data_IF_352145604952
#
_entry.id   IF_352145604952
#
_cell.length_a   1.000
_cell.length_b   1.000
_cell.length_c   1.000
_cell.angle_alpha   90.00
_cell.angle_beta   90.00
_cell.angle_gamma   90.00
#
_symmetry.space_group_name_H-M   'P 1'
#
loop_
_entity.id
_entity.type
_entity.pdbx_description
1 polymer ?
#
# COMPACT_ATOMS: atom_id res chain seq x y z
N UNK A 1 24.77 -56.10 -32.26
CA UNK A 1 23.40 -55.50 -31.98
C UNK A 1 23.39 -55.34 -30.74
N UNK A 2 23.97 -54.24 -30.46
CA UNK A 2 24.29 -53.66 -29.28
C UNK A 2 23.14 -52.48 -28.71
N UNK A 3 22.53 -52.66 -27.74
CA UNK A 3 21.05 -52.28 -27.21
C UNK A 3 21.42 -50.73 -26.77
N UNK A 4 20.74 -49.58 -27.30
CA UNK A 4 20.26 -48.46 -27.37
C UNK A 4 19.44 -48.15 -26.08
N UNK A 5 19.88 -48.18 -24.81
CA UNK A 5 18.96 -47.87 -23.73
C UNK A 5 18.41 -46.09 -23.82
N UNK A 6 17.34 -45.91 -24.19
CA UNK A 6 17.01 -44.67 -24.02
C UNK A 6 16.54 -44.38 -22.73
N UNK A 7 17.52 -43.29 -22.02
CA UNK A 7 17.25 -42.80 -20.94
C UNK A 7 15.88 -41.55 -21.13
N UNK A 8 14.85 -41.91 -20.47
CA UNK A 8 13.45 -41.14 -20.46
C UNK A 8 13.83 -40.28 -19.30
N UNK A 9 14.15 -38.76 -19.58
CA UNK A 9 14.13 -37.83 -18.59
C UNK A 9 12.48 -37.55 -18.67
N UNK A 10 11.69 -37.79 -17.57
CA UNK A 10 10.68 -37.00 -16.98
C UNK A 10 11.14 -35.75 -16.41
N UNK A 11 11.07 -35.13 -17.39
CA UNK A 11 10.36 -33.46 -17.26
C UNK A 11 9.73 -32.89 -16.27
N UNK A 12 10.49 -32.81 -14.87
CA UNK A 12 9.40 -32.44 -14.03
C UNK A 12 8.56 -31.31 -14.54
N UNK A 13 7.64 -30.90 -14.53
CA UNK A 13 6.98 -29.63 -15.20
C UNK A 13 6.86 -29.19 -13.73
N UNK A 14 7.84 -27.64 -13.53
CA UNK A 14 7.15 -27.09 -12.22
C UNK A 14 5.87 -25.90 -12.54
N UNK A 15 5.00 -26.94 -11.82
CA UNK A 15 3.58 -26.20 -11.80
C UNK A 15 3.95 -24.13 -11.29
N UNK A 16 3.24 -23.76 -12.05
CA UNK A 16 3.48 -22.20 -11.25
C UNK A 16 2.98 -22.53 -10.07
N UNK A 17 3.54 -21.80 -9.23
CA UNK A 17 3.30 -21.79 -7.61
C UNK A 17 1.89 -20.45 -8.03
N UNK A 18 0.88 -20.38 -6.78
CA UNK A 18 -0.10 -19.22 -6.50
C UNK A 18 0.19 -17.77 -7.06
N UNK A 19 -0.82 -18.18 -8.19
CA UNK A 19 0.24 -16.28 -8.92
C UNK A 19 -0.13 -15.53 -7.78
N UNK A 20 0.59 -14.30 -7.37
CA UNK A 20 -0.07 -13.29 -6.59
C UNK A 20 -1.03 -12.11 -6.80
N UNK A 21 -2.15 -11.61 -6.27
CA UNK A 21 -3.08 -11.35 -6.66
C UNK A 21 -2.75 -10.24 -7.11
N UNK A 22 -3.35 -10.04 -8.47
CA UNK A 22 -3.10 -8.44 -8.96
C UNK A 22 -4.08 -7.49 -8.79
N UNK A 23 -5.36 -7.63 -7.75
CA UNK A 23 -6.26 -7.17 -7.80
C UNK A 23 -6.58 -6.73 -6.03
N UNK A 24 -6.89 -5.76 -5.55
CA UNK A 24 -6.69 -5.48 -4.25
C UNK A 24 -8.69 -4.85 -4.24
N UNK A 25 -9.29 -5.32 -3.58
CA UNK A 25 -11.10 -4.60 -3.55
C UNK A 25 -10.71 -4.45 -1.93
N UNK A 26 -11.57 -2.90 -1.59
CA UNK A 26 -11.49 -2.75 0.05
C UNK A 26 -13.42 -2.87 0.52
N UNK A 27 -13.84 -3.49 1.06
CA UNK A 27 -15.31 -3.63 1.37
C UNK A 27 -15.02 -2.42 2.02
N UNK A 28 -16.31 -2.05 1.31
CA UNK A 28 -17.42 -0.44 1.21
C UNK A 28 -17.24 0.00 3.24
N UNK A 29 -17.83 -1.07 4.38
CA UNK A 29 -17.78 -0.63 5.40
C UNK A 29 -15.87 -0.30 5.96
N UNK A 30 -15.07 -0.86 5.57
CA UNK A 30 -13.79 -0.90 5.62
C UNK A 30 -13.00 0.39 4.80
N UNK A 31 -13.45 0.58 3.68
CA UNK A 31 -13.07 1.59 3.05
C UNK A 31 -13.64 3.12 3.62
N UNK A 32 -14.94 3.25 4.15
CA UNK A 32 -15.27 4.37 4.88
C UNK A 32 -14.74 4.17 6.47
N UNK A 33 -14.24 3.60 6.99
CA UNK A 33 -13.21 3.50 8.45
C UNK A 33 -12.25 4.56 7.95
N UNK A 34 -11.40 3.93 6.82
CA UNK A 34 -10.37 4.05 6.40
C UNK A 34 -9.99 5.59 5.61
N UNK A 35 -11.05 6.42 5.08
CA UNK A 35 -11.86 7.77 4.91
C UNK A 35 -11.39 8.28 6.08
N UNK A 36 -12.29 8.01 7.43
CA UNK A 36 -12.46 8.24 8.56
C UNK A 36 -11.00 8.77 9.23
N UNK A 37 -10.29 7.72 8.94
CA UNK A 37 -8.97 7.89 9.62
C UNK A 37 -7.86 8.72 8.91
N UNK A 38 -7.77 8.79 7.30
CA UNK A 38 -7.19 9.24 6.79
C UNK A 38 -7.67 11.13 6.86
N UNK A 39 -8.19 11.66 7.25
CA UNK A 39 -9.44 12.46 7.26
C UNK A 39 -9.06 13.27 8.70
N UNK A 40 -8.74 12.52 10.00
CA UNK A 40 -8.46 13.05 10.99
C UNK A 40 -6.70 13.01 11.81
N UNK A 41 -6.39 12.59 11.04
CA UNK A 41 -4.88 12.43 11.18
C UNK A 41 -3.69 13.11 11.00
N UNK A 42 -2.85 13.71 11.42
CA UNK A 42 -1.44 14.89 11.38
C UNK A 42 -0.19 13.88 11.73
N UNK A 43 -0.50 12.49 11.54
CA UNK A 43 0.75 11.41 11.42
C UNK A 43 0.72 10.69 10.57
N UNK A 44 1.76 10.45 9.82
CA UNK A 44 1.36 9.07 9.45
C UNK A 44 1.42 8.02 10.26
N UNK A 45 0.36 7.02 10.10
CA UNK A 45 0.17 5.73 10.77
C UNK A 45 0.16 4.49 9.75
N UNK A 46 0.93 3.36 10.58
CA UNK A 46 0.45 1.98 9.69
C UNK A 46 -0.35 1.27 10.12
N UNK A 47 -1.15 0.37 9.50
CA UNK A 47 -2.37 -0.73 9.79
C UNK A 47 -2.08 -1.73 8.67
N UNK A 48 -2.38 -3.04 9.23
CA UNK A 48 -2.52 -3.71 8.63
C UNK A 48 -3.56 -4.63 8.01
N UNK A 49 -4.02 -4.61 6.69
CA UNK A 49 -5.48 -4.38 6.27
C UNK A 49 -5.74 -6.54 5.74
N UNK A 50 -6.60 -7.00 6.76
CA UNK A 50 -7.28 -8.32 7.08
C UNK A 50 -7.97 -8.81 5.92
N UNK A 51 -8.14 -9.91 5.44
CA UNK A 51 -9.15 -10.20 4.85
C UNK A 51 -8.54 -11.44 4.04
N UNK A 52 -9.07 -11.90 2.67
CA UNK A 52 -8.98 -12.88 1.87
C UNK A 52 -8.37 -12.66 0.67
N UNK A 53 -7.57 -13.49 0.07
CA UNK A 53 -7.44 -13.85 -1.44
C UNK A 53 -7.89 -14.83 -1.91
N UNK A 54 -8.79 -14.64 -2.75
CA UNK A 54 -9.51 -16.41 -3.97
C UNK A 54 -8.36 -15.49 -5.11
N UNK A 55 -8.33 -16.64 -5.55
CA UNK A 55 -6.96 -16.51 -7.07
C UNK A 55 -6.27 -15.26 -7.27
N UNK A 56 -6.83 -14.31 -7.97
CA UNK A 56 -5.85 -12.92 -7.91
C UNK A 56 -6.82 -11.77 -7.37
N UNK A 57 -7.15 -11.82 -6.53
CA UNK A 57 -8.44 -10.43 -6.26
C UNK A 57 -7.94 -11.34 -4.45
N UNK A 58 -7.39 -9.88 -3.61
CA UNK A 58 -7.50 -9.63 -2.53
C UNK A 58 -8.86 -9.00 -1.83
N UNK A 59 -9.93 -9.24 -1.75
CA UNK A 59 -10.26 -8.46 -0.10
C UNK A 59 -10.20 -8.26 0.92
N UNK A 60 -10.00 -7.15 1.18
CA UNK A 60 -9.44 -6.54 2.57
C UNK A 60 -11.39 -6.16 3.11
N UNK A 61 -11.28 -6.93 4.34
CA UNK A 61 -12.58 -6.32 5.08
C UNK A 61 -12.42 -5.66 6.57
N UNK A 62 -11.21 -6.07 6.86
CA UNK A 62 -10.57 -5.20 8.74
C UNK A 62 -9.28 -4.82 8.50
N UNK A 63 -8.71 -3.77 9.54
CA UNK A 63 -7.95 -3.67 9.84
C UNK A 63 -7.19 -4.18 11.37
N UNK A 64 -5.72 -4.41 11.74
CA UNK A 64 -5.41 -4.43 12.91
C UNK A 64 -4.05 -3.08 13.13
N UNK A 65 -3.89 -2.40 14.12
CA UNK A 65 -2.74 -1.32 14.20
C UNK A 65 -1.94 -2.71 14.53
N UNK A 66 -0.97 -2.45 14.10
CA UNK A 66 0.25 -2.81 14.62
C UNK A 66 0.99 -1.77 15.77
N UNK A 67 2.05 -2.24 16.82
CA UNK A 67 2.42 -1.47 17.42
C UNK A 67 2.68 0.14 17.35
N UNK A 68 1.79 0.99 17.73
CA UNK A 68 1.49 2.30 16.92
C UNK A 68 3.40 2.96 17.40
N UNK A 69 3.79 2.54 18.70
CA UNK A 69 5.46 3.11 18.62
C UNK A 69 6.21 2.74 17.58
N UNK A 70 5.67 1.82 16.82
CA UNK A 70 6.64 1.79 15.66
C UNK A 70 6.23 2.55 14.65
N UNK A 71 5.31 3.45 14.47
CA UNK A 71 5.14 4.32 13.35
C UNK A 71 5.77 5.66 13.68
N UNK A 72 6.48 6.17 12.40
CA UNK A 72 7.45 7.49 12.81
C UNK A 72 6.04 8.75 12.02
N UNK A 73 6.38 10.06 11.98
CA UNK A 73 6.04 11.11 11.46
C UNK A 73 6.52 11.27 10.37
N UNK A 74 7.45 10.48 9.81
CA UNK A 74 8.03 10.93 8.37
C UNK A 74 8.03 9.64 7.87
N UNK A 75 8.13 8.47 8.12
CA UNK A 75 7.97 7.43 7.70
C UNK A 75 7.31 6.28 8.39
N UNK A 76 6.22 5.23 7.77
CA UNK A 76 6.10 4.50 8.31
C UNK A 76 7.29 3.32 8.73
N UNK A 77 7.30 2.86 9.67
CA UNK A 77 8.18 1.68 10.12
C UNK A 77 7.19 0.35 10.40
N UNK A 78 7.19 -0.78 9.22
CA UNK A 78 6.32 -1.75 9.67
C UNK A 78 6.45 -2.58 10.96
N UNK A 79 5.56 -2.51 11.93
CA UNK A 79 5.91 -3.51 13.11
C UNK A 79 5.34 -5.22 11.98
N UNK A 80 5.48 -6.03 12.58
CA UNK A 80 4.85 -7.51 11.95
C UNK A 80 3.37 -7.58 11.85
N UNK A 81 3.13 -7.32 10.27
CA UNK A 81 1.57 -7.48 10.85
C UNK A 81 1.12 -8.90 10.45
N UNK A 82 -0.25 -9.41 10.65
CA UNK A 82 -0.48 -10.90 10.87
C UNK A 82 -0.64 -11.50 9.54
N UNK A 83 -0.81 -12.70 9.50
CA UNK A 83 -0.34 -13.66 8.61
C UNK A 83 -1.79 -13.30 7.44
N UNK A 84 -2.76 -13.06 7.79
CA UNK A 84 -4.59 -12.45 7.31
C UNK A 84 -4.21 -11.29 6.83
N UNK A 85 -2.76 -10.54 6.67
CA UNK A 85 -2.44 -9.36 6.07
C UNK A 85 -2.44 -9.16 4.64
N UNK A 86 -3.78 -8.86 3.91
CA UNK A 86 -3.76 -9.26 2.34
C UNK A 86 -3.14 -7.54 2.23
N UNK A 87 -2.85 -6.71 2.75
CA UNK A 87 -2.15 -5.23 2.50
C UNK A 87 -1.87 -4.77 3.41
N UNK A 88 -0.24 -3.82 3.46
CA UNK A 88 -0.10 -2.73 4.26
C UNK A 88 -0.42 -1.58 3.60
N UNK A 89 -1.61 -0.58 4.65
CA UNK A 89 -1.96 0.42 4.29
C UNK A 89 -1.26 1.47 5.46
N UNK A 90 -0.65 3.29 4.92
CA UNK A 90 -0.59 3.77 6.00
C UNK A 90 -1.24 5.39 4.77
N UNK A 91 -1.41 6.37 5.69
CA UNK A 91 -1.42 7.77 5.63
C UNK A 91 -0.52 8.44 4.68
N UNK A 92 -0.58 9.46 3.86
CA UNK A 92 0.21 10.87 4.02
C UNK A 92 -1.03 11.79 4.40
N UNK A 93 -0.84 12.34 5.49
CA UNK A 93 -1.43 13.26 5.92
C UNK A 93 -1.11 15.02 5.06
N UNK A 94 -2.06 15.56 4.91
CA UNK A 94 -2.25 16.86 4.37
C UNK A 94 -1.61 18.10 5.57
N UNK A 95 -0.81 18.88 5.14
CA UNK A 95 -0.56 19.58 6.00
C UNK A 95 -2.15 21.01 6.42
N UNK A 96 -1.91 21.13 7.22
CA UNK A 96 -2.97 21.97 7.33
C UNK A 96 -2.60 23.44 7.05
N UNK A 97 -3.60 23.95 5.84
CA UNK A 97 -3.47 25.44 4.81
C UNK A 97 -3.05 26.39 6.26
N UNK A 98 -3.67 26.06 7.36
CA UNK A 98 -3.43 27.55 7.93
C UNK A 98 -2.41 27.33 9.22
N UNK A 99 -1.81 26.36 9.39
CA UNK A 99 -0.55 26.24 10.56
C UNK A 99 0.24 27.01 9.96
N UNK A 100 1.10 28.24 10.63
CA UNK A 100 1.94 29.19 11.15
C UNK A 100 3.01 28.25 12.21
N UNK A 101 2.68 27.38 12.31
CA UNK A 101 3.60 26.17 13.84
C UNK A 101 5.19 26.32 13.36
N UNK A 102 5.24 27.18 14.41
CA UNK A 102 6.74 27.75 14.32
C UNK A 102 7.68 26.64 14.82
N UNK A 103 8.54 26.70 13.94
CA UNK A 103 10.07 25.42 14.30
C UNK A 103 10.82 25.96 15.71
N UNK A 104 9.71 24.94 17.14
CA UNK A 104 10.56 25.70 18.03
C UNK A 104 10.07 24.09 18.84
N UNK A 105 10.26 22.98 18.38
CA UNK A 105 11.09 21.19 19.00
C UNK A 105 11.79 20.69 18.44
N UNK A 106 12.88 21.22 19.54
CA UNK A 106 13.90 19.97 19.14
C UNK A 106 13.26 18.47 19.17
N UNK A 107 13.33 17.83 17.63
CA UNK A 107 13.36 16.25 17.60
C UNK A 107 12.08 15.97 16.46
N UNK A 108 11.50 16.75 15.86
CA UNK A 108 10.82 16.36 14.25
C UNK A 108 10.75 17.80 12.84
N UNK A 109 11.43 17.21 12.32
CA UNK A 109 11.17 17.83 10.83
C UNK A 109 10.41 16.27 10.54
N UNK A 110 9.39 17.17 10.26
CA UNK A 110 7.80 16.31 8.98
C UNK A 110 9.31 16.32 7.96
N UNK A 111 9.03 15.56 6.76
CA UNK A 111 8.97 16.09 5.49
C UNK A 111 7.96 17.35 5.29
N UNK A 112 8.82 18.14 4.84
CA UNK A 112 8.32 19.33 4.13
C UNK A 112 7.24 18.96 3.04
N UNK A 113 6.16 18.41 2.68
CA UNK A 113 5.24 18.15 2.48
C UNK A 113 4.75 19.72 1.40
N UNK A 114 4.93 19.30 0.62
CA UNK A 114 4.95 21.18 -0.15
C UNK A 114 3.55 21.28 -0.05
N UNK A 115 2.88 22.36 0.70
CA UNK A 115 1.74 22.50 0.89
C UNK A 115 0.70 23.13 -0.45
N UNK A 116 1.55 22.97 -1.25
CA UNK A 116 0.90 22.87 -2.59
C UNK A 116 0.49 21.94 -3.72
N UNK A 117 0.93 20.87 -2.88
CA UNK A 117 0.86 19.36 -3.48
C UNK A 117 -0.68 18.65 -3.58
N UNK A 118 -1.21 18.71 -4.24
CA UNK A 118 -2.74 18.17 -4.44
C UNK A 118 -2.77 16.72 -3.39
N UNK A 119 -3.91 16.04 -3.28
CA UNK A 119 -3.93 14.70 -2.39
C UNK A 119 -3.50 14.06 -3.69
N UNK A 120 -3.80 14.13 -5.18
CA UNK A 120 -3.65 13.47 -6.10
C UNK A 120 -1.74 13.07 -6.29
N UNK A 121 -1.29 14.33 -5.83
CA UNK A 121 0.52 14.53 -6.19
C UNK A 121 0.87 13.43 -4.79
N UNK A 122 0.09 13.57 -3.23
CA UNK A 122 0.82 13.00 -2.32
C UNK A 122 0.47 11.41 -2.69
N UNK A 123 -0.62 11.24 -3.52
CA UNK A 123 -0.93 9.72 -3.58
C UNK A 123 0.14 9.22 -4.80
N UNK A 124 1.37 8.86 -4.20
CA UNK A 124 2.66 8.43 -4.22
C UNK A 124 3.46 7.70 -2.76
N UNK A 125 4.21 6.97 -3.73
CA UNK A 125 5.54 5.98 -2.91
C UNK A 125 6.70 6.62 -2.81
N UNK A 126 7.14 7.94 -1.79
CA UNK A 126 8.31 8.04 -1.70
C UNK A 126 9.55 6.64 -1.67
N UNK A 127 10.86 7.48 -1.93
CA UNK A 127 11.78 6.83 -2.42
C UNK A 127 11.95 5.59 -0.82
N UNK A 128 11.73 5.96 0.22
CA UNK A 128 12.12 5.38 1.68
C UNK A 128 10.30 4.28 1.81
N UNK A 129 9.49 4.71 1.42
CA UNK A 129 8.35 3.25 1.21
C UNK A 129 8.81 2.82 0.65
N UNK A 130 9.24 3.02 -0.72
CA UNK A 130 9.39 1.60 -1.47
C UNK A 130 10.53 0.60 -1.30
N UNK A 131 11.30 1.41 -0.46
CA UNK A 131 12.48 0.66 0.01
C UNK A 131 12.08 -0.27 1.10
N UNK A 132 11.34 -0.22 2.52
CA UNK A 132 10.95 -0.36 3.30
C UNK A 132 10.06 -1.37 2.90
N UNK A 133 8.98 -0.84 2.01
CA UNK A 133 7.73 -1.87 1.24
C UNK A 133 8.44 -2.94 0.34
N UNK A 134 9.12 -2.51 -0.11
CA UNK A 134 10.03 -3.77 -1.29
C UNK A 134 10.53 -4.94 -0.64
N UNK A 135 11.03 -5.20 1.07
CA UNK A 135 11.63 -6.29 2.05
C UNK A 135 10.22 -6.85 2.70
N UNK A 136 8.92 -5.93 2.46
CA UNK A 136 7.76 -7.03 2.88
C UNK A 136 7.54 -8.42 1.84
N UNK A 137 6.42 -9.01 2.72
CA UNK A 137 6.09 -10.26 2.08
C UNK A 137 4.70 -9.70 1.39
N UNK A 138 3.92 -8.79 2.14
CA UNK A 138 2.45 -8.93 1.99
C UNK A 138 1.76 -8.37 0.37
N UNK A 139 0.68 -8.51 -0.04
CA UNK A 139 0.76 -8.66 -1.62
C UNK A 139 0.69 -7.13 -2.21
N UNK A 140 -0.33 -6.02 -1.50
CA UNK A 140 -0.75 -4.73 -1.40
C UNK A 140 0.33 -4.04 -0.69
N UNK A 141 0.27 -2.53 -1.02
CA UNK A 141 0.28 -1.20 -0.18
C UNK A 141 -0.76 -0.14 -0.87
N UNK A 142 -1.24 -0.03 0.28
CA UNK A 142 -2.36 1.14 -0.10
C UNK A 142 -1.70 2.69 1.04
N UNK A 143 -2.18 3.87 -0.02
CA UNK A 143 -1.67 5.25 0.82
C UNK A 143 -3.18 5.72 0.39
N UNK A 144 -3.68 6.61 1.71
CA UNK A 144 -4.79 7.28 2.10
C UNK A 144 -3.88 8.59 2.27
N UNK A 145 -4.35 9.83 1.27
CA UNK A 145 -4.23 11.19 1.59
C UNK A 145 -5.02 12.05 2.35
N UNK A 146 -6.53 11.69 2.27
CA UNK A 146 -7.40 12.19 2.54
C UNK A 146 -8.46 11.39 2.27
N UNK A 147 -9.88 12.30 3.08
CA UNK A 147 -11.37 11.41 2.35
C UNK A 147 -11.51 10.73 1.20
N UNK A 148 -10.96 11.48 0.40
CA UNK A 148 -11.48 11.11 -0.85
C UNK A 148 -10.41 10.05 -1.87
N UNK A 149 -8.98 10.27 -1.55
CA UNK A 149 -8.07 9.97 -2.08
C UNK A 149 -7.50 9.05 -1.88
N UNK A 150 -7.19 8.03 -2.37
CA UNK A 150 -6.08 6.86 -2.10
C UNK A 150 -5.50 6.28 -3.12
N UNK A 151 -4.79 5.57 -2.95
CA UNK A 151 -3.94 4.79 -3.89
C UNK A 151 -3.51 3.54 -3.32
N UNK A 152 -3.12 2.75 -4.49
CA UNK A 152 -2.69 1.08 -4.30
C UNK A 152 -1.34 0.37 -4.92
N UNK A 153 -0.39 -0.37 -4.77
CA UNK A 153 0.25 -1.09 -5.58
C UNK A 153 0.67 -2.55 -5.39
N UNK A 154 0.74 -3.26 -6.26
CA UNK A 154 1.07 -4.65 -5.94
C UNK A 154 2.67 -4.69 -5.82
N UNK A 155 2.72 -5.60 -4.71
CA UNK A 155 4.37 -6.19 -3.88
C UNK A 155 5.51 -5.84 -5.32
N UNK A 156 5.16 -6.35 -6.75
CA UNK A 156 5.67 -6.66 -7.97
C UNK A 156 6.21 -5.10 -8.28
N UNK A 157 5.04 -4.12 -7.96
CA UNK A 157 4.90 -2.76 -8.72
C UNK A 157 6.02 -2.15 -7.98
N UNK A 158 5.92 -2.55 -6.49
CA UNK A 158 7.18 -1.51 -5.29
C UNK A 158 8.56 -2.50 -5.63
N UNK A 159 8.61 -3.69 -5.90
CA UNK A 159 9.95 -4.17 -5.89
C UNK A 159 10.52 -3.70 -7.60
N UNK A 160 9.82 -3.23 -8.28
CA UNK A 160 10.06 -2.92 -9.67
C UNK A 160 10.75 -1.39 -9.23
N UNK A 161 9.87 -0.82 -8.70
CA UNK A 161 10.55 0.47 -8.46
C UNK A 161 11.88 0.88 -7.44
N UNK A 162 11.92 -0.47 -6.18
CA UNK A 162 13.09 -0.59 -5.76
C UNK A 162 14.18 -0.72 -6.50
N UNK A 163 13.60 -2.07 -7.35
CA UNK A 163 15.22 -2.63 -8.61
C UNK A 163 15.86 -1.20 -9.59
N UNK A 164 15.01 -0.49 -10.07
CA UNK A 164 15.19 0.64 -10.07
C UNK A 164 15.70 1.74 -9.60
N UNK A 165 16.01 1.91 -8.21
CA UNK A 165 15.85 2.79 -7.71
C UNK A 165 15.48 4.05 -7.44
N UNK A 166 14.11 3.89 -8.13
CA UNK A 166 13.02 5.24 -8.14
C UNK A 166 13.43 6.02 -7.12
N UNK A 167 13.06 7.26 -7.37
CA UNK A 167 12.60 8.29 -6.06
C UNK A 167 11.26 8.26 -5.35
N UNK A 168 10.20 8.30 -6.51
CA UNK A 168 8.75 7.90 -6.17
C UNK A 168 8.78 6.99 -7.63
N UNK A 169 7.27 6.30 -6.64
CA UNK A 169 6.55 5.15 -7.15
C UNK A 169 4.98 5.88 -7.30
N UNK A 170 5.06 6.73 -8.54
CA UNK A 170 3.28 6.72 -8.90
C UNK A 170 2.35 5.61 -9.15
N UNK A 171 1.27 5.51 -8.56
CA UNK A 171 0.13 4.49 -8.85
C UNK A 171 -0.04 4.48 -10.70
N UNK A 172 -0.49 3.67 -10.96
CA UNK A 172 -0.77 3.46 -12.52
C UNK A 172 -2.34 3.74 -12.64
N UNK A 173 -2.44 4.17 -13.92
CA UNK A 173 -4.06 4.04 -14.33
C UNK A 173 -5.40 3.19 -13.51
N UNK A 174 -5.84 3.44 -12.88
CA UNK A 174 -7.28 2.72 -11.79
C UNK A 174 -6.44 2.40 -11.26
N UNK A 175 -5.28 2.43 -10.17
CA UNK A 175 -5.20 2.47 -9.15
C UNK A 175 -4.84 3.56 -8.04
N UNK A 176 -5.58 4.64 -8.43
CA UNK A 176 -5.76 5.90 -7.87
C UNK A 176 -7.52 5.90 -7.63
N UNK A 177 -8.07 5.84 -6.71
CA UNK A 177 -9.64 5.96 -6.37
C UNK A 177 -9.41 7.21 -5.78
N UNK A 178 -9.66 7.88 -6.46
CA UNK A 178 -10.12 9.50 -6.36
C UNK A 178 -11.71 9.51 -6.42
N UNK A 179 -13.03 9.59 -5.03
CA UNK A 179 -14.67 9.12 -5.49
C UNK A 179 -14.43 9.26 -6.12
N UNK A 180 -15.32 8.77 -7.15
CA UNK A 180 -16.25 9.18 -8.26
C UNK A 180 -17.13 8.56 -8.18
N UNK A 181 -18.17 9.47 -7.16
CA UNK A 181 -19.41 8.96 -6.96
C UNK A 181 -20.33 7.68 -7.45
N UNK A 182 -19.73 6.78 -6.80
CA UNK A 182 -21.22 5.42 -7.90
C UNK A 182 -22.22 6.22 -7.53
N UNK A 183 -23.13 7.30 -7.90
CA UNK A 183 -24.20 8.10 -7.80
C UNK A 183 -25.02 6.80 -8.02
N UNK A 184 -25.92 6.78 -6.83
CA UNK A 184 -27.02 5.47 -6.65
C UNK A 184 -27.55 5.62 -8.11
N UNK A 185 -28.21 4.38 -9.24
CA UNK A 185 -28.54 4.23 -10.12
C UNK A 185 -29.57 4.25 -9.19
N UNK A 186 -30.55 4.90 -9.12
CA UNK A 186 -31.89 4.82 -8.43
C UNK A 186 -32.89 4.06 -9.67
N UNK A 187 -33.06 3.01 -9.10
CA UNK A 187 -34.08 1.92 -10.51
C UNK A 187 -35.33 2.51 -9.96
#
# INVERSE_FOLDING_TARGET
MDAVIAFVAVLALALPGPTPPARLVLEPGLLARLQTLAAGLHNEIVLCLTGTTTGVTAVATGFTMPDPQLSASDHATFGPCPKEAVAIWHNHPLEDRGSTAVETAPGYARPRGDPNMTPRQLCALSETDIRTAATSDHPFIVVSVDRDTWCWWSREQVRNFAARNALRGAPVAGQISSYQALAPRIY
#
